data_IF_297150370496
#
_entry.id   IF_297150370496
#
_cell.length_a   1.000
_cell.length_b   1.000
_cell.length_c   1.000
_cell.angle_alpha   90.00
_cell.angle_beta   90.00
_cell.angle_gamma   90.00
#
_symmetry.space_group_name_H-M   'P 1'
#
loop_
_entity.id
_entity.type
_entity.pdbx_description
1 polymer ?
#
# COMPACT_ATOMS: atom_id res chain seq x y z
N UNK A 1 7.88 0.31 -26.35
CA UNK A 1 6.97 -0.09 -25.58
C UNK A 1 7.77 -0.68 -24.36
N UNK A 2 7.13 0.35 -23.37
CA UNK A 2 7.42 -0.28 -21.59
C UNK A 2 7.02 -1.32 -21.11
N UNK A 3 6.62 -2.55 -20.38
CA UNK A 3 5.92 -3.19 -20.00
C UNK A 3 6.43 -3.58 -18.53
N UNK A 4 5.16 -3.23 -17.94
CA UNK A 4 5.71 -3.72 -16.42
C UNK A 4 5.19 -4.55 -15.75
N UNK A 5 5.69 -5.57 -15.21
CA UNK A 5 6.07 -7.17 -14.97
C UNK A 5 6.10 -7.29 -13.52
N UNK A 6 4.84 -8.53 -13.03
CA UNK A 6 4.78 -9.18 -11.70
C UNK A 6 6.04 -10.40 -11.98
N UNK A 7 6.89 -10.88 -10.69
CA UNK A 7 7.93 -11.62 -10.67
C UNK A 7 7.43 -12.39 -9.86
N UNK A 8 7.66 -13.17 -9.46
CA UNK A 8 7.13 -14.24 -8.18
C UNK A 8 7.19 -14.01 -6.90
N UNK A 9 8.18 -13.02 -6.61
CA UNK A 9 8.15 -11.93 -5.17
C UNK A 9 6.70 -11.68 -4.96
N UNK A 10 5.16 -11.01 -5.56
CA UNK A 10 4.07 -11.50 -5.22
C UNK A 10 3.55 -12.08 -4.28
N UNK A 11 3.97 -13.41 -4.29
CA UNK A 11 3.60 -14.01 -3.66
C UNK A 11 4.20 -14.14 -2.08
N UNK A 12 5.66 -13.57 -1.63
CA UNK A 12 5.68 -12.82 -0.77
C UNK A 12 5.03 -11.71 -0.06
N UNK A 13 4.11 -11.02 -0.83
CA UNK A 13 3.81 -9.93 -0.36
C UNK A 13 2.45 -10.05 -0.32
N UNK A 14 1.60 -10.95 0.13
CA UNK A 14 0.06 -11.90 0.60
C UNK A 14 0.32 -11.33 2.04
N UNK A 15 -1.00 -11.10 2.60
CA UNK A 15 -2.33 -10.65 2.13
C UNK A 15 -2.50 -9.72 1.14
N UNK A 16 -1.29 -8.83 0.63
CA UNK A 16 -1.77 -7.47 0.36
C UNK A 16 -1.99 -7.58 -1.18
N UNK A 17 -1.23 -8.87 -1.74
CA UNK A 17 -1.37 -8.69 -3.34
C UNK A 17 -2.25 -9.84 -3.71
N UNK A 18 -3.25 -10.39 -3.12
CA UNK A 18 -4.45 -11.28 -3.66
C UNK A 18 -5.50 -10.47 -4.20
N UNK A 19 -5.56 -9.12 -4.19
CA UNK A 19 -6.51 -8.36 -5.03
C UNK A 19 -6.23 -7.54 -5.50
N UNK A 20 -4.43 -6.89 -5.23
CA UNK A 20 -3.89 -6.11 -6.10
C UNK A 20 -2.43 -6.66 -6.47
N UNK A 21 -2.22 -6.25 -7.95
CA UNK A 21 -0.78 -6.33 -8.35
C UNK A 21 0.21 -6.00 -7.53
N UNK A 22 1.13 -5.95 -7.47
CA UNK A 22 2.28 -5.50 -6.55
C UNK A 22 2.59 -4.06 -6.94
N UNK A 23 2.51 -3.42 -8.12
CA UNK A 23 2.83 -1.95 -8.78
C UNK A 23 1.72 -1.37 -7.96
N UNK A 24 0.78 -1.97 -7.84
CA UNK A 24 -0.59 -0.80 -6.79
C UNK A 24 0.21 -0.68 -5.35
N UNK A 25 0.83 -1.25 -4.54
CA UNK A 25 1.19 -1.56 -3.27
C UNK A 25 1.79 -0.10 -2.91
N UNK A 26 0.94 1.02 -2.17
CA UNK A 26 1.60 2.66 -1.86
C UNK A 26 3.02 2.56 -1.01
N UNK A 27 4.16 2.62 -1.52
CA UNK A 27 5.15 3.03 -0.58
C UNK A 27 5.91 4.65 -0.78
N UNK A 28 5.94 5.31 0.31
CA UNK A 28 6.53 6.74 -0.02
C UNK A 28 4.62 7.31 -0.18
N UNK A 29 4.45 8.15 -0.93
CA UNK A 29 3.75 8.87 -1.40
C UNK A 29 2.53 8.00 -2.86
N UNK A 30 3.86 7.48 -3.54
CA UNK A 30 3.16 6.50 -4.61
C UNK A 30 3.34 5.25 -4.59
N UNK A 31 2.64 4.47 -5.35
CA UNK A 31 3.22 3.02 -6.04
C UNK A 31 3.79 3.35 -7.02
N UNK A 32 4.98 1.79 -6.82
CA UNK A 32 5.59 1.77 -8.44
C UNK A 32 4.56 1.91 -9.65
N UNK A 33 3.64 2.12 -9.85
CA UNK A 33 2.84 2.14 -11.20
C UNK A 33 3.08 3.69 -11.06
N UNK A 34 2.45 3.92 -10.16
CA UNK A 34 2.05 6.18 -10.21
C UNK A 34 3.43 6.62 -10.68
N UNK A 35 4.89 5.91 -9.80
CA UNK A 35 5.90 6.55 -10.35
C UNK A 35 6.73 6.18 -11.15
N UNK A 36 6.06 5.17 -11.94
CA UNK A 36 6.66 4.60 -13.87
C UNK A 36 5.54 5.89 -14.60
N UNK A 37 4.51 6.29 -14.38
CA UNK A 37 3.68 6.95 -15.16
C UNK A 37 3.95 8.28 -14.85
N UNK A 38 4.73 8.57 -13.66
CA UNK A 38 5.45 9.93 -14.07
C UNK A 38 5.98 10.20 -14.91
N UNK A 39 7.24 9.49 -15.04
CA UNK A 39 8.48 9.48 -16.30
C UNK A 39 8.06 8.72 -18.03
N UNK A 40 6.91 8.25 -17.74
CA UNK A 40 6.50 7.87 -19.04
C UNK A 40 4.33 7.87 -19.55
N UNK A 41 4.26 8.21 -20.48
CA UNK A 41 3.02 8.42 -20.46
C UNK A 41 2.15 6.97 -20.72
N UNK A 42 1.12 6.93 -20.31
CA UNK A 42 0.26 5.80 -20.56
C UNK A 42 -0.38 5.28 -21.45
N UNK A 43 -0.46 5.90 -22.71
CA UNK A 43 0.07 5.16 -23.81
C UNK A 43 1.20 4.29 -24.48
N UNK A 44 2.42 4.80 -23.70
CA UNK A 44 3.61 3.54 -24.14
C UNK A 44 3.54 2.29 -22.90
N UNK A 45 2.84 2.16 -21.91
CA UNK A 45 2.52 1.40 -21.04
C UNK A 45 1.45 -0.20 -21.16
N UNK A 46 2.05 -1.24 -20.90
CA UNK A 46 1.43 -2.09 -20.91
C UNK A 46 1.53 -3.09 -19.81
N UNK A 47 0.82 -3.36 -19.14
CA UNK A 47 0.68 -4.19 -17.45
C UNK A 47 0.56 -5.47 -18.23
N UNK A 48 1.43 -6.35 -17.69
CA UNK A 48 2.13 -7.98 -17.21
C UNK A 48 1.50 -8.67 -16.13
N UNK A 49 -0.15 -9.05 -16.05
CA UNK A 49 -0.47 -9.27 -14.84
C UNK A 49 -0.47 -10.66 -15.04
N UNK A 50 -1.18 -10.92 -13.49
CA UNK A 50 -1.37 -12.59 -13.24
C UNK A 50 -2.52 -12.33 -13.90
N UNK A 51 -3.34 -14.13 -14.60
CA UNK A 51 -4.57 -14.02 -15.18
C UNK A 51 -5.61 -13.91 -14.44
N UNK A 52 -5.58 -14.27 -12.97
CA UNK A 52 -6.92 -13.76 -12.25
C UNK A 52 -7.10 -12.00 -12.14
N UNK A 53 -5.85 -11.64 -12.01
CA UNK A 53 -5.89 -10.18 -12.29
C UNK A 53 -6.68 -9.46 -13.58
N UNK A 54 -6.13 -9.96 -14.39
CA UNK A 54 -6.39 -9.28 -16.06
C UNK A 54 -7.61 -8.43 -15.88
N UNK A 55 -9.25 -9.60 -15.65
CA UNK A 55 -10.00 -8.61 -15.51
C UNK A 55 -10.28 -7.27 -14.98
N UNK A 56 -10.05 -7.12 -13.44
CA UNK A 56 -10.18 -6.07 -12.81
C UNK A 56 -9.09 -5.62 -13.07
N UNK A 57 -8.07 -5.16 -13.61
CA UNK A 57 -7.16 -4.60 -13.99
C UNK A 57 -7.33 -3.66 -15.46
N UNK A 58 -7.85 -4.29 -16.36
CA UNK A 58 -8.93 -3.93 -17.61
C UNK A 58 -9.73 -2.35 -17.00
N UNK A 59 -10.30 -2.87 -15.81
CA UNK A 59 -11.65 -2.22 -15.57
C UNK A 59 -11.53 -1.33 -14.92
N UNK A 60 -9.53 -1.11 -13.87
CA UNK A 60 -9.24 -0.50 -13.23
C UNK A 60 -8.64 0.64 -14.05
N UNK A 61 -8.02 0.31 -15.28
CA UNK A 61 -7.17 0.85 -16.09
C UNK A 61 -7.45 1.09 -17.19
N UNK A 62 -9.14 1.58 -17.84
CA UNK A 62 -9.51 1.43 -19.28
C UNK A 62 -8.77 1.55 -20.23
N UNK A 63 -7.31 2.98 -19.99
CA UNK A 63 -6.11 2.91 -20.72
C UNK A 63 -5.12 3.16 -20.75
N UNK A 64 -4.83 1.82 -20.21
CA UNK A 64 -3.78 1.21 -19.83
C UNK A 64 -3.76 -0.35 -21.28
N UNK A 65 -2.91 -0.95 -21.79
CA UNK A 65 -2.95 -2.00 -22.55
C UNK A 65 -2.62 -3.02 -21.42
N UNK A 66 -3.39 -3.75 -21.40
CA UNK A 66 -3.41 -5.00 -19.95
C UNK A 66 -3.33 -6.39 -20.13
N UNK A 67 -2.53 -6.98 -20.20
CA UNK A 67 -2.12 -8.38 -21.09
C UNK A 67 -2.09 -9.39 -19.70
N UNK A 68 -2.70 -10.74 -19.96
CA UNK A 68 -2.22 -11.67 -18.47
C UNK A 68 -0.83 -12.36 -18.99
N UNK A 69 0.02 -12.50 -18.57
CA UNK A 69 1.49 -13.00 -18.27
C UNK A 69 1.37 -14.50 -18.97
N UNK A 70 -0.23 -15.15 -19.57
CA UNK A 70 0.01 -16.86 -20.12
C UNK A 70 0.95 -16.55 -21.46
N UNK A 71 1.27 -15.28 -22.09
CA UNK A 71 1.60 -15.36 -23.37
C UNK A 71 3.28 -15.61 -23.32
N UNK A 72 3.94 -16.15 -24.34
CA UNK A 72 5.17 -15.88 -24.06
C UNK A 72 5.82 -14.53 -24.32
N UNK A 73 6.38 -13.98 -23.38
CA UNK A 73 6.87 -12.67 -24.02
C UNK A 73 7.74 -12.17 -24.75
N UNK A 74 8.41 -13.69 -25.20
CA UNK A 74 9.16 -13.28 -26.97
C UNK A 74 8.27 -12.67 -27.88
N UNK A 75 6.88 -12.86 -27.70
CA UNK A 75 5.36 -12.75 -28.62
C UNK A 75 5.34 -11.36 -28.19
N UNK A 76 6.02 -10.69 -27.67
CA UNK A 76 5.19 -8.99 -26.81
C UNK A 76 6.44 -8.36 -27.37
N UNK A 77 7.78 -8.86 -28.38
CA UNK A 77 8.92 -8.08 -28.04
C UNK A 77 9.10 -7.75 -29.83
N UNK A 78 7.83 -6.44 -30.44
CA UNK A 78 8.17 -6.25 -31.78
C UNK A 78 9.00 -5.58 -32.04
N UNK A 79 9.56 -5.02 -31.09
CA UNK A 79 10.30 -3.39 -30.90
C UNK A 79 11.80 -3.17 -30.03
N UNK A 80 12.26 -2.39 -29.92
CA UNK A 80 13.28 -2.36 -28.66
C UNK A 80 12.17 -2.34 -27.58
N UNK A 81 12.02 -2.81 -26.49
CA UNK A 81 11.34 -2.57 -25.12
C UNK A 81 12.05 -2.76 -23.69
N UNK A 82 11.56 -2.20 -23.18
CA UNK A 82 12.00 -1.70 -21.44
C UNK A 82 10.94 -2.26 -20.73
N UNK A 83 11.39 -3.74 -20.02
CA UNK A 83 11.04 -4.27 -18.96
C UNK A 83 11.36 -3.81 -17.72
N UNK A 84 10.19 -3.28 -16.88
CA UNK A 84 10.59 -2.84 -15.53
C UNK A 84 9.70 -3.90 -14.60
N UNK A 85 10.30 -4.02 -13.30
CA UNK A 85 9.19 -4.68 -12.17
C UNK A 85 8.33 -4.17 -11.50
N UNK A 86 7.12 -4.72 -11.67
CA UNK A 86 6.11 -4.04 -10.54
C UNK A 86 7.02 -3.82 -9.32
N UNK A 87 7.60 -4.24 -8.87
CA UNK A 87 8.43 -3.87 -7.21
C UNK A 87 9.21 -2.08 -7.44
N UNK A 88 9.96 -1.98 -8.45
CA UNK A 88 10.74 -0.70 -8.68
C UNK A 88 9.84 0.28 -8.45
N UNK A 89 10.57 1.23 -7.40
CA UNK A 89 10.48 2.34 -6.60
C UNK A 89 11.21 3.47 -7.62
N UNK A 90 11.06 3.66 -8.91
CA UNK A 90 11.91 4.64 -9.61
C UNK A 90 12.16 6.08 -9.15
N UNK A 91 13.17 6.51 -8.44
CA UNK A 91 13.53 7.95 -8.27
C UNK A 91 14.29 8.50 -9.65
N UNK A 92 14.28 7.85 -10.99
CA UNK A 92 14.55 8.64 -11.96
C UNK A 92 14.22 7.75 -13.21
N UNK A 93 14.03 8.59 -15.26
CA UNK A 93 13.81 7.69 -15.87
C UNK A 93 15.03 7.18 -16.24
N UNK A 94 14.71 5.72 -16.67
CA UNK A 94 15.53 5.13 -17.25
C UNK A 94 15.27 4.77 -18.53
N UNK A 95 15.72 5.35 -20.07
CA UNK A 95 15.62 5.56 -21.22
C UNK A 95 14.95 4.06 -22.03
N UNK A 96 13.85 4.42 -22.40
CA UNK A 96 13.14 3.23 -23.40
C UNK A 96 14.02 2.65 -24.29
N UNK A 97 14.79 3.03 -25.25
CA UNK A 97 15.70 3.24 -26.20
C UNK A 97 17.44 2.59 -25.80
N UNK A 98 18.10 2.28 -26.30
CA UNK A 98 19.55 2.00 -25.89
C UNK A 98 19.68 1.00 -26.19
N UNK A 99 20.99 0.35 -25.52
CA UNK A 99 21.40 -1.25 -26.16
C UNK A 99 21.14 -2.30 -25.25
N UNK A 100 21.08 -3.55 -25.06
CA UNK A 100 20.24 -4.32 -23.97
C UNK A 100 21.41 -3.99 -22.90
N UNK A 101 20.23 -3.81 -21.69
CA UNK A 101 21.10 -3.59 -20.43
C UNK A 101 20.32 -4.66 -19.41
N UNK A 102 20.79 -4.43 -18.09
CA UNK A 102 19.82 -4.75 -17.36
C UNK A 102 20.18 -3.78 -15.93
N UNK A 103 18.90 -3.37 -15.37
CA UNK A 103 19.02 -2.20 -14.49
C UNK A 103 18.88 -2.44 -13.19
N UNK A 104 20.03 -1.91 -12.68
CA UNK A 104 19.98 -2.70 -10.67
C UNK A 104 19.84 -1.42 -9.99
N UNK A 105 19.11 -1.87 -8.82
CA UNK A 105 19.64 -0.94 -7.97
C UNK A 105 20.66 -0.73 -7.58
N UNK A 106 20.87 0.60 -6.18
CA UNK A 106 21.84 0.77 -5.84
C UNK A 106 22.67 -0.36 -4.60
N UNK A 107 21.70 -0.89 -4.31
CA UNK A 107 21.67 -2.46 -3.36
C UNK A 107 21.71 -3.88 -4.57
N UNK A 108 21.80 -4.02 -5.31
CA UNK A 108 21.83 -4.75 -6.54
C UNK A 108 20.33 -5.42 -7.10
N UNK A 109 19.55 -5.59 -6.47
CA UNK A 109 17.98 -5.79 -6.78
C UNK A 109 17.89 -4.82 -7.96
N UNK A 110 16.90 -6.36 -8.78
CA UNK A 110 16.90 -5.59 -10.59
C UNK A 110 15.66 -4.95 -10.40
N UNK A 111 15.92 -4.13 -11.15
CA UNK A 111 14.28 -2.97 -11.16
C UNK A 111 14.09 -3.24 -12.85
N UNK A 112 14.99 -3.53 -13.68
CA UNK A 112 14.04 -3.77 -14.88
C UNK A 112 15.46 -4.26 -16.08
N UNK A 113 15.24 -4.68 -17.22
CA UNK A 113 15.89 -4.73 -18.21
C UNK A 113 15.39 -3.96 -19.37
N UNK A 114 16.15 -3.97 -20.63
CA UNK A 114 15.75 -3.02 -22.05
C UNK A 114 16.49 -4.72 -22.92
N UNK A 115 15.83 -4.96 -23.89
CA UNK A 115 15.64 -5.73 -25.12
C UNK A 115 15.65 -5.11 -26.27
N UNK A 116 16.14 -5.19 -27.27
CA UNK A 116 16.05 -4.90 -28.49
C UNK A 116 15.58 -6.04 -29.67
N UNK A 117 14.59 -5.49 -30.51
CA UNK A 117 13.95 -6.44 -31.37
C UNK A 117 15.13 -7.43 -31.98
N UNK A 118 14.84 -8.46 -31.69
CA UNK A 118 15.27 -9.78 -32.18
C UNK A 118 15.96 -10.49 -31.17
N UNK A 119 17.13 -11.21 -31.22
CA UNK A 119 17.45 -11.98 -29.62
C UNK A 119 18.55 -11.04 -29.02
N UNK A 120 18.18 -11.25 -27.54
CA UNK A 120 18.75 -10.50 -26.49
C UNK A 120 20.60 -10.71 -26.83
N UNK A 121 21.20 -9.66 -26.78
CA UNK A 121 22.96 -10.38 -26.98
C UNK A 121 23.49 -10.58 -25.53
N UNK A 122 24.17 -11.57 -25.27
CA UNK A 122 24.24 -12.32 -23.49
C UNK A 122 25.66 -11.81 -23.33
N UNK A 123 25.98 -11.50 -22.39
CA UNK A 123 26.06 -11.22 -21.27
C UNK A 123 25.39 -9.63 -21.58
N UNK A 124 24.24 -9.38 -20.72
CA UNK A 124 23.62 -7.82 -20.59
C UNK A 124 24.60 -6.96 -20.03
N UNK A 125 24.67 -5.82 -20.09
CA UNK A 125 25.50 -4.86 -19.61
C UNK A 125 24.54 -4.69 -18.37
N UNK A 126 25.40 -5.08 -17.33
CA UNK A 126 24.71 -4.13 -16.02
C UNK A 126 24.40 -2.49 -15.79
N UNK A 127 23.67 -2.08 -15.34
CA UNK A 127 23.59 -0.40 -15.27
C UNK A 127 23.02 -0.03 -13.92
N UNK A 128 23.56 0.42 -13.42
CA UNK A 128 22.59 1.27 -11.74
C UNK A 128 22.21 2.08 -12.36
N UNK A 129 20.94 2.03 -11.70
CA UNK A 129 19.68 3.33 -11.58
C UNK A 129 19.46 3.68 -10.09
N UNK A 130 18.78 4.70 -9.80
CA UNK A 130 18.41 5.50 -8.99
C UNK A 130 16.82 4.97 -8.70
N UNK A 131 16.72 3.85 -7.27
CA UNK A 131 15.55 3.14 -7.47
C UNK A 131 16.00 2.01 -6.24
N UNK A 132 14.80 1.98 -5.19
CA UNK A 132 14.79 1.45 -4.59
C UNK A 132 13.46 -0.11 -5.35
N UNK A 133 13.35 -1.15 -4.37
CA UNK A 133 13.24 -2.64 -4.77
C UNK A 133 12.36 -3.18 -3.37
N UNK A 134 11.40 -4.07 -2.88
CA UNK A 134 11.21 -4.59 -2.40
C UNK A 134 10.95 -5.85 -2.16
N UNK A 135 11.00 -6.94 -1.80
CA UNK A 135 10.57 -8.11 -1.77
C UNK A 135 9.85 -9.22 -0.68
N UNK A 136 9.91 -8.36 0.19
CA UNK A 136 8.63 -9.27 1.46
C UNK A 136 7.96 -8.01 1.98
N UNK A 137 7.07 -8.44 2.87
CA UNK A 137 6.28 -7.84 3.37
C UNK A 137 6.84 -6.62 4.61
N UNK A 138 7.77 -7.01 5.04
CA UNK A 138 8.39 -6.38 5.85
C UNK A 138 9.29 -5.01 5.21
N UNK A 139 9.72 -5.79 4.13
CA UNK A 139 10.75 -4.34 3.00
C UNK A 139 9.77 -2.91 3.38
N UNK A 140 8.10 -2.73 3.17
CA UNK A 140 7.46 -1.86 2.98
C UNK A 140 7.19 -0.87 3.84
N UNK A 141 7.71 -1.29 5.17
CA UNK A 141 7.98 -0.12 6.26
C UNK A 141 9.08 0.76 6.38
N UNK A 142 10.03 0.03 6.50
CA UNK A 142 11.12 0.92 6.15
C UNK A 142 11.39 1.68 4.80
N UNK A 143 10.82 0.76 3.51
CA UNK A 143 11.06 1.42 2.62
C UNK A 143 10.02 3.04 2.32
N UNK A 144 8.95 3.09 3.12
CA UNK A 144 7.87 4.00 2.90
C UNK A 144 8.61 5.26 3.90
N UNK A 145 9.36 4.81 5.04
CA UNK A 145 10.16 5.85 5.87
C UNK A 145 11.23 6.80 4.78
N UNK A 146 11.90 5.71 4.45
CA UNK A 146 12.88 6.51 3.54
C UNK A 146 12.47 7.07 1.92
N UNK A 147 11.16 6.86 1.48
CA UNK A 147 10.51 7.68 0.30
C UNK A 147 9.97 8.47 1.02
N UNK A 148 8.73 8.67 1.83
CA UNK A 148 8.17 9.56 2.05
C UNK A 148 8.83 10.86 1.87
N UNK A 149 9.87 11.59 2.76
CA UNK A 149 10.35 12.20 2.97
C UNK A 149 11.05 12.77 1.36
N UNK A 150 11.33 11.95 0.42
CA UNK A 150 11.59 12.05 -1.27
C UNK A 150 10.94 12.48 -2.02
N UNK A 151 9.98 11.64 -1.34
CA UNK A 151 8.62 12.25 -2.37
C UNK A 151 7.75 14.01 -2.15
N UNK A 152 8.06 14.33 -0.87
CA UNK A 152 7.23 15.53 -0.47
C UNK A 152 7.34 16.62 -1.58
N UNK A 153 6.58 17.16 -2.20
CA UNK A 153 6.46 18.38 -3.29
C UNK A 153 6.89 19.20 -2.08
N UNK A 154 7.32 20.46 -2.70
CA UNK A 154 7.42 21.70 -2.25
C UNK A 154 6.18 22.02 -1.35
N UNK A 155 6.17 22.79 -0.01
CA UNK A 155 5.33 23.18 0.79
C UNK A 155 4.42 24.32 -0.35
N UNK A 156 3.18 24.34 0.03
CA UNK A 156 2.25 24.83 -0.51
C UNK A 156 0.76 24.74 0.50
N UNK A 157 0.08 26.20 0.46
CA UNK A 157 -1.07 25.79 1.02
C UNK A 157 -2.13 26.57 0.19
N UNK A 158 -2.97 25.61 -0.45
CA UNK A 158 -4.13 25.98 -1.24
C UNK A 158 -6.14 25.75 -0.65
N UNK A 159 -5.54 24.96 0.48
CA UNK A 159 -7.05 24.83 1.50
C UNK A 159 -7.21 25.75 2.31
N UNK A 160 -8.46 25.57 2.76
CA UNK A 160 -8.57 25.94 4.33
C UNK A 160 -7.27 25.79 5.61
N UNK A 161 -6.61 26.45 5.91
CA UNK A 161 -5.99 26.43 7.23
C UNK A 161 -6.47 27.59 7.76
N UNK A 162 -7.21 26.85 9.08
CA UNK A 162 -7.78 27.96 10.71
C UNK A 162 -7.06 28.81 11.48
N UNK A 163 -7.56 29.93 11.28
CA UNK A 163 -6.44 30.49 12.45
C UNK A 163 -5.96 29.95 13.50
N UNK A 164 -7.19 29.12 14.62
CA UNK A 164 -7.28 28.49 15.02
C UNK A 164 -6.20 27.27 15.32
N UNK A 165 -5.18 26.89 14.25
CA UNK A 165 -4.19 25.87 13.84
C UNK A 165 -3.33 26.12 14.71
N UNK A 166 -2.27 25.09 15.78
CA UNK A 166 -0.75 25.25 16.27
C UNK A 166 0.03 24.99 14.97
N UNK A 167 0.65 25.70 14.33
CA UNK A 167 2.12 24.87 13.57
C UNK A 167 3.37 25.19 14.69
N UNK A 168 3.81 24.38 14.48
CA UNK A 168 5.32 24.41 15.22
C UNK A 168 6.29 23.83 14.23
N UNK A 169 7.30 24.33 14.13
CA UNK A 169 8.56 24.14 12.73
C UNK A 169 8.04 25.44 11.70
N UNK A 170 9.05 24.69 10.76
CA UNK A 170 9.05 25.76 9.42
C UNK A 170 7.91 25.31 8.44
N UNK A 171 6.84 26.37 8.44
CA UNK A 171 5.76 26.62 7.52
C UNK A 171 5.96 25.79 6.21
N UNK A 172 6.85 26.05 5.24
CA UNK A 172 7.50 26.00 4.35
C UNK A 172 7.42 24.33 4.22
N UNK A 173 7.28 23.39 5.15
CA UNK A 173 7.15 21.47 5.42
C UNK A 173 5.62 21.45 5.38
N UNK A 174 5.10 22.33 5.40
CA UNK A 174 3.23 22.29 5.02
C UNK A 174 2.70 22.05 3.19
N UNK A 175 1.67 21.23 3.35
CA UNK A 175 1.38 20.76 2.27
C UNK A 175 -0.58 21.12 2.07
N UNK A 176 -1.33 21.85 2.27
CA UNK A 176 -2.89 22.10 2.29
C UNK A 176 -3.24 21.68 0.88
N UNK A 177 -3.68 20.77 0.47
CA UNK A 177 -4.48 20.45 -1.00
C UNK A 177 -5.73 21.40 -1.04
N UNK A 178 -6.31 21.65 -2.70
CA UNK A 178 -7.24 22.71 -3.14
C UNK A 178 -8.62 21.87 -2.02
N UNK A 179 -9.38 22.40 -1.69
CA UNK A 179 -10.89 21.68 -0.79
C UNK A 179 -9.93 21.15 0.30
N UNK A 180 -9.26 21.01 0.86
CA UNK A 180 -8.80 20.64 1.97
C UNK A 180 -8.78 21.52 3.48
N UNK A 181 -9.29 21.05 4.35
CA UNK A 181 -10.00 22.26 5.31
C UNK A 181 -8.98 21.42 6.53
N UNK A 182 -8.30 21.90 7.27
CA UNK A 182 -7.74 22.08 8.95
C UNK A 182 -8.28 22.85 9.84
N UNK A 183 -9.35 22.50 10.60
CA UNK A 183 -10.41 22.96 11.60
C UNK A 183 -9.26 23.55 12.68
N UNK A 184 -10.09 24.69 13.72
CA UNK A 184 -9.12 24.47 15.10
C UNK A 184 -9.28 23.76 15.81
N UNK A 185 -7.92 24.11 16.51
CA UNK A 185 -7.55 23.58 18.14
C UNK A 185 -6.62 22.00 17.14
N UNK A 186 -6.09 21.91 15.88
CA UNK A 186 -5.49 21.14 15.81
C UNK A 186 -4.03 21.86 15.89
N UNK A 187 -2.40 20.42 16.00
CA UNK A 187 -1.26 20.98 16.28
C UNK A 187 -0.78 20.04 14.84
N UNK A 188 -0.08 20.95 14.03
CA UNK A 188 0.74 20.30 13.29
C UNK A 188 2.34 20.77 13.61
N UNK A 189 2.92 19.60 13.50
CA UNK A 189 3.94 19.72 14.41
C UNK A 189 5.31 18.93 12.84
N UNK A 190 5.97 20.34 12.09
CA UNK A 190 7.26 20.43 11.06
C UNK A 190 8.33 20.06 11.62
N UNK A 191 8.75 20.21 12.93
CA UNK A 191 9.74 20.31 13.24
C UNK A 191 10.62 18.75 13.25
N UNK A 192 10.49 17.65 12.98
CA UNK A 192 11.10 16.78 12.66
C UNK A 192 11.28 16.12 10.68
N UNK A 193 9.71 16.59 9.98
CA UNK A 193 9.70 16.47 8.77
C UNK A 193 7.92 17.30 8.28
N UNK A 194 7.85 16.92 6.66
CA UNK A 194 6.45 17.52 6.21
C UNK A 194 5.47 17.20 6.73
N UNK A 195 4.56 17.85 6.76
CA UNK A 195 2.86 17.65 6.91
C UNK A 195 2.33 17.63 5.21
N UNK A 196 1.52 16.28 4.50
CA UNK A 196 0.85 16.82 3.67
C UNK A 196 -0.39 15.98 3.39
N UNK A 197 -1.23 17.06 3.42
CA UNK A 197 -2.89 16.97 3.82
C UNK A 197 -2.96 17.11 2.07
N UNK A 198 -3.90 16.26 1.46
CA UNK A 198 -3.66 16.56 0.22
C UNK A 198 -5.80 16.83 -0.22
N UNK A 199 -6.00 16.52 -1.44
CA UNK A 199 -7.03 17.66 -1.95
C UNK A 199 -8.45 16.98 -0.76
N UNK A 200 -9.04 17.87 -0.61
CA UNK A 200 -10.56 17.32 -0.02
C UNK A 200 -10.29 16.61 1.45
N UNK A 201 -9.08 16.52 1.99
CA UNK A 201 -8.67 15.79 3.24
C UNK A 201 -9.55 16.86 3.98
N UNK A 202 -10.35 16.64 5.08
CA UNK A 202 -11.06 17.52 6.31
C UNK A 202 -10.03 17.00 7.86
N UNK A 203 -9.35 17.62 8.80
CA UNK A 203 -8.50 17.73 9.72
C UNK A 203 -9.08 18.28 10.69
N UNK A 204 -10.61 17.30 11.74
CA UNK A 204 -11.15 17.83 12.17
C UNK A 204 -10.57 18.53 13.54
N UNK A 205 -11.32 18.98 15.00
CA UNK A 205 -10.51 19.25 15.89
C UNK A 205 -9.57 18.89 16.82
N UNK A 206 -8.83 18.91 17.39
CA UNK A 206 -8.23 18.09 18.65
C UNK A 206 -7.34 17.16 18.32
N UNK A 207 -6.69 17.21 16.51
CA UNK A 207 -5.69 16.17 16.15
C UNK A 207 -4.24 16.84 16.11
N UNK A 208 -3.77 16.07 16.44
CA UNK A 208 -1.90 16.27 16.23
C UNK A 208 -1.14 15.47 15.51
N UNK A 209 -1.08 16.31 14.37
CA UNK A 209 0.31 15.61 13.52
C UNK A 209 1.55 15.96 13.77
N UNK A 210 2.15 14.96 13.37
CA UNK A 210 3.47 14.80 13.08
C UNK A 210 4.35 14.68 11.93
N UNK A 211 4.99 15.32 11.72
CA UNK A 211 5.60 15.08 10.39
C UNK A 211 6.75 14.50 10.71
N UNK A 212 7.58 13.34 9.24
CA UNK A 212 7.04 13.46 7.85
C UNK A 212 5.97 12.44 8.28
N UNK A 213 4.51 12.47 7.19
CA UNK A 213 3.11 12.30 7.68
C UNK A 213 2.55 12.81 6.43
N UNK A 214 1.19 12.04 5.74
CA UNK A 214 0.77 12.05 4.81
C UNK A 214 -0.87 11.26 4.81
N UNK A 215 -1.34 12.82 5.02
CA UNK A 215 -2.92 12.50 5.18
C UNK A 215 -3.48 12.68 3.32
N UNK A 216 -4.39 10.82 2.63
CA UNK A 216 -4.94 11.26 1.36
C UNK A 216 -5.92 11.98 1.22
N UNK A 217 -6.40 12.21 -0.11
CA UNK A 217 -7.49 12.81 -0.63
C UNK A 217 -8.84 12.42 0.18
N UNK A 218 -9.33 13.25 0.19
CA UNK A 218 -10.75 12.92 0.99
C UNK A 218 -10.88 12.16 2.47
N UNK A 219 -9.92 12.07 2.53
CA UNK A 219 -9.52 11.28 3.90
C UNK A 219 -9.73 12.52 4.78
N UNK A 220 -10.83 11.73 6.22
CA UNK A 220 -11.41 12.49 7.46
C UNK A 220 -10.78 12.00 8.81
N UNK A 221 -9.71 12.72 9.43
CA UNK A 221 -9.31 12.81 10.91
C UNK A 221 -10.05 13.17 11.79
N UNK A 222 -10.34 12.13 13.04
CA UNK A 222 -11.02 13.16 13.93
C UNK A 222 -10.33 12.57 15.20
N UNK A 223 -9.58 13.36 15.86
CA UNK A 223 -9.14 14.04 17.14
C UNK A 223 -8.32 12.53 17.21
N UNK A 224 -7.39 12.51 16.13
CA UNK A 224 -5.95 11.53 15.98
C UNK A 224 -4.88 12.00 16.26
N UNK A 225 -3.80 11.03 16.92
CA UNK A 225 -1.94 11.10 17.06
C UNK A 225 -1.75 11.01 15.48
N UNK A 226 -1.71 11.46 15.08
CA UNK A 226 -0.64 11.44 13.57
C UNK A 226 0.75 11.16 13.88
N UNK A 227 1.69 9.89 14.11
CA UNK A 227 2.92 10.24 14.14
C UNK A 227 3.86 9.90 12.47
N UNK A 228 4.78 10.51 13.18
CA UNK A 228 6.12 10.20 11.65
C UNK A 228 5.48 9.23 11.26
N UNK A 229 5.90 9.37 9.69
CA UNK A 229 5.93 8.16 8.37
C UNK A 229 4.46 7.86 8.75
N UNK A 230 3.43 8.13 9.01
CA UNK A 230 2.19 7.34 8.85
C UNK A 230 2.08 8.00 7.26
N UNK A 231 1.13 7.06 6.69
CA UNK A 231 1.05 6.82 5.02
C UNK A 231 -0.55 6.44 4.73
N UNK A 232 -1.57 7.66 4.76
CA UNK A 232 -2.75 7.43 4.79
C UNK A 232 -3.62 7.22 3.52
N UNK A 233 -3.70 6.49 3.15
CA UNK A 233 -4.03 6.57 1.48
C UNK A 233 -5.90 7.35 1.45
N UNK A 234 -6.46 7.29 0.58
CA UNK A 234 -7.24 8.06 -0.10
C UNK A 234 -8.97 7.43 0.97
N UNK A 235 -9.98 8.47 0.81
CA UNK A 235 -10.69 8.25 1.46
C UNK A 235 -11.01 7.63 3.08
N UNK A 236 -10.22 7.43 4.10
CA UNK A 236 -10.10 7.23 4.96
C UNK A 236 -11.19 7.94 5.68
N UNK A 237 -10.91 7.09 7.17
CA UNK A 237 -12.01 7.75 8.52
C UNK A 237 -10.89 7.39 9.41
N UNK A 238 -10.23 8.31 10.11
CA UNK A 238 -9.04 7.84 10.94
C UNK A 238 -8.99 8.77 12.61
N UNK A 239 -8.89 7.74 13.46
CA UNK A 239 -9.27 8.10 14.54
C UNK A 239 -7.87 7.16 15.56
N UNK A 240 -7.73 8.08 16.88
CA UNK A 240 -6.81 7.09 18.11
C UNK A 240 -5.37 7.40 17.20
N UNK A 241 -4.20 6.47 17.71
CA UNK A 241 -3.03 6.90 17.30
C UNK A 241 -2.61 6.04 16.05
N UNK A 242 -2.11 6.40 15.09
CA UNK A 242 -1.50 6.01 13.80
C UNK A 242 0.32 6.02 14.46
N UNK A 243 1.43 5.59 13.85
CA UNK A 243 2.74 5.66 13.72
C UNK A 243 3.24 4.56 12.91
N UNK A 244 4.21 5.26 11.74
CA UNK A 244 4.68 4.45 10.84
C UNK A 244 4.46 3.32 9.97
N UNK A 245 3.02 3.66 9.58
CA UNK A 245 1.76 2.29 8.69
C UNK A 245 1.68 3.12 8.02
N UNK A 246 1.04 2.32 6.80
CA UNK A 246 0.60 2.00 5.44
C UNK A 246 -0.63 2.01 5.31
N UNK A 247 -1.37 2.85 4.97
CA UNK A 247 -3.12 2.52 4.96
C UNK A 247 -3.76 2.71 3.91
N UNK A 248 -4.19 1.42 3.13
CA UNK A 248 -4.67 1.75 1.95
C UNK A 248 -5.34 2.75 1.72
N UNK A 249 -6.58 2.52 0.39
CA UNK A 249 -7.81 3.54 0.27
C UNK A 249 -9.04 2.85 1.43
N UNK A 250 -9.83 3.59 1.43
CA UNK A 250 -11.24 3.45 2.20
C UNK A 250 -11.24 2.34 3.28
N UNK A 251 -9.98 2.73 4.60
CA UNK A 251 -9.84 1.97 5.52
C UNK A 251 -10.32 3.15 6.81
N UNK A 252 -11.49 2.39 7.80
CA UNK A 252 -12.11 3.07 8.80
C UNK A 252 -11.66 2.20 9.85
N UNK A 253 -10.38 3.09 10.21
CA UNK A 253 -9.70 2.79 11.80
C UNK A 253 -10.69 4.60 12.19
N UNK A 254 -11.68 4.58 12.47
CA UNK A 254 -12.67 5.72 13.36
C UNK A 254 -12.21 5.73 14.48
N UNK A 255 -12.05 5.21 15.47
CA UNK A 255 -12.07 5.25 16.89
C UNK A 255 -11.00 4.97 17.42
N UNK A 256 -10.88 5.19 19.07
CA UNK A 256 -9.50 4.72 19.81
C UNK A 256 -8.71 3.21 19.18
N UNK A 257 -7.69 3.54 19.56
CA UNK A 257 -6.37 2.32 20.00
C UNK A 257 -4.98 2.38 18.41
N UNK A 258 -4.45 1.98 19.18
CA UNK A 258 -3.30 2.00 18.28
C UNK A 258 -2.83 1.55 17.10
N UNK A 259 -2.16 1.89 16.34
CA UNK A 259 -1.66 1.14 14.93
C UNK A 259 -0.38 1.81 14.88
N UNK A 260 0.70 1.10 15.07
CA UNK A 260 2.02 0.80 14.27
C UNK A 260 2.96 0.11 13.48
N UNK A 261 3.66 0.24 12.89
CA UNK A 261 4.88 -0.26 11.72
C UNK A 261 4.26 -1.25 10.91
N UNK A 262 3.09 -0.80 10.51
CA UNK A 262 1.78 -1.78 10.22
C UNK A 262 1.44 -1.41 8.76
N UNK A 263 0.92 -2.45 7.71
CA UNK A 263 0.43 -2.04 6.63
C UNK A 263 -1.00 -2.87 6.48
N UNK A 264 -1.90 -1.89 5.79
CA UNK A 264 -3.35 -1.86 6.07
C UNK A 264 -3.69 -1.85 4.69
N UNK A 265 -4.29 -3.03 4.33
CA UNK A 265 -5.14 -3.14 2.95
C UNK A 265 -6.51 -1.96 2.83
N UNK A 266 -7.22 -2.38 1.48
CA UNK A 266 -8.14 -1.37 1.31
C UNK A 266 -9.06 -2.06 2.06
N UNK A 267 -10.79 -1.14 2.18
CA UNK A 267 -11.86 -1.56 2.88
C UNK A 267 -11.57 -2.39 4.21
N UNK A 268 -10.62 -1.97 4.74
CA UNK A 268 -10.40 -2.81 6.32
C UNK A 268 -11.09 -1.74 6.92
N UNK A 269 -11.87 -2.62 8.23
CA UNK A 269 -12.67 -1.56 9.14
C UNK A 269 -12.34 -2.49 10.76
N UNK A 270 -11.66 -1.70 11.34
CA UNK A 270 -11.29 -1.41 12.58
C UNK A 270 -11.97 -1.11 13.25
N UNK A 271 -12.64 -2.11 14.41
CA UNK A 271 -13.74 -1.72 15.75
C UNK A 271 -12.97 -1.03 16.87
N UNK A 272 -13.91 -0.11 17.45
CA UNK A 272 -12.86 0.54 18.57
C UNK A 272 -12.57 -0.11 19.35
N UNK A 273 -11.41 0.33 19.47
CA UNK A 273 -10.30 -0.35 20.87
C UNK A 273 -9.24 -1.24 19.94
N UNK A 274 -9.27 -1.40 18.90
CA UNK A 274 -8.38 -2.44 18.47
C UNK A 274 -6.87 -1.79 18.01
N UNK A 275 -6.51 -2.31 18.58
CA UNK A 275 -5.09 -2.20 18.78
C UNK A 275 -3.64 -3.38 18.44
N UNK A 276 -2.67 -2.73 18.09
CA UNK A 276 -1.48 -3.74 17.72
C UNK A 276 -0.51 -3.63 18.15
N UNK A 277 0.08 -4.38 18.77
CA UNK A 277 1.87 -4.65 19.22
C UNK A 277 2.46 -4.72 18.12
N UNK A 278 3.91 -3.49 18.10
CA UNK A 278 4.47 -3.36 17.25
C UNK A 278 5.90 -3.69 17.50
N UNK A 279 6.18 -3.75 18.95
CA UNK A 279 7.25 -4.02 20.01
C UNK A 279 7.41 -5.12 20.37
N UNK A 280 7.85 -6.21 20.73
CA UNK A 280 7.87 -7.37 21.89
C UNK A 280 8.29 -7.40 22.95
N UNK A 281 7.63 -7.68 23.83
CA UNK A 281 8.44 -7.10 25.60
C UNK A 281 9.85 -7.54 25.88
N UNK A 282 9.93 -9.04 25.07
CA UNK A 282 11.46 -9.27 25.35
C UNK A 282 12.91 -8.43 24.56
N UNK A 283 12.42 -7.05 23.67
CA UNK A 283 12.78 -6.25 22.57
C UNK A 283 13.66 -7.44 21.98
N UNK A 284 13.15 -8.58 21.30
CA UNK A 284 13.88 -9.50 19.70
C UNK A 284 13.54 -9.22 18.86
N UNK A 285 14.09 -9.31 17.85
CA UNK A 285 13.38 -9.04 16.37
C UNK A 285 12.42 -9.61 16.39
N UNK A 286 10.98 -8.94 15.46
CA UNK A 286 10.16 -9.61 14.95
C UNK A 286 9.60 -10.85 14.05
N UNK A 287 9.25 -12.09 14.32
CA UNK A 287 8.93 -13.23 13.62
C UNK A 287 8.16 -12.97 13.01
N UNK A 288 7.65 -13.49 11.54
CA UNK A 288 6.22 -13.57 10.77
C UNK A 288 5.99 -15.12 10.59
N UNK A 289 4.81 -14.93 10.29
CA UNK A 289 4.21 -16.59 9.65
C UNK A 289 3.76 -16.65 8.36
N UNK A 290 4.46 -17.42 7.58
CA UNK A 290 3.85 -17.00 6.24
C UNK A 290 3.73 -18.42 5.60
N UNK A 291 2.42 -18.92 5.39
CA UNK A 291 2.03 -21.13 5.58
C UNK A 291 2.74 -21.13 6.79
N UNK A 292 3.78 -22.41 6.82
CA UNK A 292 4.02 -23.16 7.74
C UNK A 292 5.55 -22.86 8.40
N UNK A 293 6.18 -21.25 7.36
CA UNK A 293 7.35 -20.96 7.71
C UNK A 293 7.36 -19.91 7.97
N UNK A 294 8.43 -19.67 9.76
CA UNK A 294 8.16 -18.88 10.46
C UNK A 294 9.73 -17.96 10.14
N UNK A 295 10.11 -16.90 9.61
CA UNK A 295 10.61 -16.04 9.17
C UNK A 295 10.93 -14.84 10.07
N UNK A 296 12.18 -15.02 10.56
CA UNK A 296 12.90 -13.85 11.01
C UNK A 296 12.91 -12.12 10.31
N UNK A 297 12.55 -11.46 10.74
CA UNK A 297 12.57 -10.18 9.82
C UNK A 297 13.36 -9.03 10.41
N UNK A 298 14.52 -9.80 10.85
CA UNK A 298 15.14 -8.76 11.31
C UNK A 298 15.21 -7.41 12.25
N UNK A 299 13.65 -6.78 11.50
CA UNK A 299 12.85 -5.82 12.35
C UNK A 299 12.55 -5.64 13.64
N UNK A 300 13.17 -4.71 14.43
CA UNK A 300 12.98 -4.60 16.37
C UNK A 300 11.36 -4.07 15.98
N UNK A 301 10.93 -3.40 15.23
CA UNK A 301 9.95 -3.12 15.46
C UNK A 301 9.06 -3.12 13.89
N UNK A 302 7.93 -3.75 14.20
CA UNK A 302 7.37 -4.51 13.12
C UNK A 302 5.51 -5.05 13.65
N UNK A 303 4.85 -4.31 13.49
CA UNK A 303 3.50 -4.38 13.03
C UNK A 303 2.85 -5.56 12.83
N UNK A 304 1.55 -5.23 11.62
CA UNK A 304 0.92 -6.31 11.29
C UNK A 304 0.30 -5.77 9.67
N UNK A 305 0.77 -7.00 9.18
CA UNK A 305 0.06 -7.00 7.70
C UNK A 305 -1.38 -7.34 7.42
N UNK A 306 -2.29 -6.52 7.18
CA UNK A 306 -3.84 -6.82 6.86
C UNK A 306 -4.08 -6.70 5.15
N UNK A 307 -4.92 -7.90 4.98
CA UNK A 307 -5.28 -7.84 3.52
C UNK A 307 -6.53 -7.07 3.53
N UNK A 308 -7.17 -6.91 2.05
CA UNK A 308 -8.43 -6.30 2.12
C UNK A 308 -9.19 -6.74 2.28
N UNK A 309 -10.85 -5.85 2.85
CA UNK A 309 -11.89 -6.44 2.92
C UNK A 309 -11.81 -6.68 4.99
N UNK A 310 -11.05 -7.00 5.28
CA UNK A 310 -10.60 -7.30 7.13
C UNK A 310 -11.80 -6.57 7.89
N UNK A 311 -12.22 -7.47 8.55
CA UNK A 311 -12.93 -6.60 9.92
C UNK A 311 -12.60 -7.09 11.38
N UNK A 312 -12.35 -5.71 12.33
CA UNK A 312 -12.15 -6.46 13.04
C UNK A 312 -12.96 -6.01 14.54
N UNK A 313 -13.47 -7.17 15.48
CA UNK A 313 -14.53 -6.54 16.33
C UNK A 313 -14.01 -5.58 17.74
N UNK A 314 -14.60 -4.91 18.31
CA UNK A 314 -14.51 -4.00 19.44
C UNK A 314 -13.46 -4.51 20.14
N UNK A 315 -12.31 -3.87 20.56
CA UNK A 315 -11.16 -4.04 21.56
C UNK A 315 -10.17 -5.57 21.05
N UNK A 316 -10.46 -5.32 19.91
CA UNK A 316 -9.19 -6.74 19.04
C UNK A 316 -7.74 -6.16 19.23
N UNK A 317 -6.88 -7.23 19.78
CA UNK A 317 -5.66 -7.32 20.53
C UNK A 317 -4.41 -7.89 18.91
N UNK A 318 -4.02 -7.42 18.28
CA UNK A 318 -3.43 -7.49 17.14
C UNK A 318 -1.93 -7.98 17.48
N UNK A 319 -0.81 -9.40 17.54
CA UNK A 319 0.29 -9.24 18.07
C UNK A 319 1.25 -8.93 16.91
N UNK A 320 2.77 -8.21 17.61
CA UNK A 320 3.74 -7.76 16.52
C UNK A 320 3.66 -9.02 15.61
N UNK A 321 3.90 -9.17 14.35
CA UNK A 321 4.60 -9.66 13.01
C UNK A 321 3.24 -10.25 12.18
N UNK A 322 1.60 -9.93 13.11
CA UNK A 322 0.37 -10.89 12.60
C UNK A 322 0.58 -10.29 11.07
N UNK A 323 0.05 -11.75 10.29
CA UNK A 323 -0.12 -11.84 8.58
C UNK A 323 -1.76 -12.16 8.87
N UNK A 324 -2.90 -11.40 8.57
CA UNK A 324 -4.24 -11.32 7.80
C UNK A 324 -4.74 -11.58 6.86
N UNK A 325 -5.20 -12.51 6.27
CA UNK A 325 -5.99 -12.96 4.79
C UNK A 325 -6.60 -11.95 4.85
N UNK A 326 -7.42 -11.75 2.92
CA UNK A 326 -8.27 -10.67 2.70
C UNK A 326 -9.62 -11.57 3.61
N UNK A 327 -10.79 -10.66 3.56
CA UNK A 327 -12.05 -10.98 4.17
C UNK A 327 -11.96 -11.57 5.46
N UNK A 328 -10.72 -11.56 6.33
CA UNK A 328 -10.91 -12.26 7.69
C UNK A 328 -11.91 -10.91 8.69
N UNK A 329 -12.94 -11.91 9.16
CA UNK A 329 -13.71 -11.46 10.68
C UNK A 329 -12.99 -11.45 12.02
N UNK A 330 -12.63 -10.98 12.49
CA UNK A 330 -12.14 -11.49 13.91
C UNK A 330 -12.54 -10.65 15.03
N UNK A 331 -13.36 -11.91 15.35
CA UNK A 331 -13.74 -12.24 16.59
C UNK A 331 -13.12 -12.57 17.51
N UNK A 332 -12.41 -11.93 18.67
CA UNK A 332 -11.13 -12.88 19.66
C UNK A 332 -11.37 -12.40 21.34
N UNK A 333 -11.35 -13.30 21.68
CA UNK A 333 -11.00 -13.11 23.19
C UNK A 333 -9.36 -13.08 23.22
N UNK A 334 -9.04 -11.34 23.78
CA UNK A 334 -7.22 -11.24 24.08
C UNK A 334 -6.99 -11.07 22.49
N UNK A 335 -5.12 -11.97 22.17
CA UNK A 335 -4.63 -11.70 21.13
C UNK A 335 -4.89 -12.19 20.08
N UNK A 336 -5.51 -12.18 18.62
CA UNK A 336 -5.83 -12.47 17.71
C UNK A 336 -4.74 -13.66 17.74
N UNK A 337 -5.05 -15.01 16.72
CA UNK A 337 -3.61 -15.64 16.00
C UNK A 337 -3.34 -14.64 15.43
N UNK A 338 -1.47 -14.92 15.04
CA UNK A 338 -0.43 -14.57 14.35
C UNK A 338 -0.76 -14.53 12.92
N UNK A 339 -1.24 -15.64 12.54
CA UNK A 339 -1.26 -15.69 10.72
C UNK A 339 -2.46 -16.44 10.97
N UNK A 340 -3.68 -15.58 9.84
CA UNK A 340 -5.28 -15.96 9.65
C UNK A 340 -5.73 -15.98 8.20
N UNK A 341 -6.18 -17.04 8.22
CA UNK A 341 -6.10 -17.41 6.34
C UNK A 341 -7.19 -16.24 5.77
N UNK A 342 -7.38 -16.33 4.97
CA UNK A 342 -8.40 -15.72 3.65
C UNK A 342 -9.82 -16.24 4.29
N UNK A 343 -10.73 -15.18 3.99
CA UNK A 343 -12.21 -15.18 4.56
C UNK A 343 -12.37 -16.05 5.92
N UNK A 344 -11.34 -15.98 6.86
CA UNK A 344 -11.32 -16.32 8.41
C UNK A 344 -12.82 -15.43 9.27
N UNK A 345 -13.39 -16.48 9.67
CA UNK A 345 -14.53 -16.18 10.58
C UNK A 345 -14.19 -16.79 12.14
N UNK A 346 -14.72 -15.86 13.04
CA UNK A 346 -14.13 -17.17 14.19
C UNK A 346 -14.26 -17.73 15.00
N UNK A 347 -13.18 -18.68 15.44
CA UNK A 347 -13.14 -19.87 16.02
C UNK A 347 -12.69 -20.76 14.99
N UNK A 348 -11.85 -20.06 14.10
CA UNK A 348 -11.49 -21.29 12.92
C UNK A 348 -12.24 -21.94 11.72
N UNK A 349 -13.72 -21.15 12.10
CA UNK A 349 -14.76 -21.32 10.57
C UNK A 349 -14.43 -20.69 9.14
N UNK A 350 -14.88 -20.58 8.37
CA UNK A 350 -14.22 -19.69 6.69
C UNK A 350 -15.76 -19.43 7.20
N UNK A 351 -15.72 -17.72 6.60
CA UNK A 351 -16.95 -16.73 6.15
C UNK A 351 -17.35 -17.48 4.64
N UNK A 352 -18.37 -17.56 5.11
CA UNK A 352 -19.60 -17.64 3.59
C UNK A 352 -19.12 -16.82 2.56
N UNK A 353 -19.09 -17.49 1.47
CA UNK A 353 -18.43 -16.19 0.75
C UNK A 353 -19.60 -15.31 -0.11
N UNK A 354 -20.73 -15.35 0.02
CA UNK A 354 -22.00 -14.78 -0.75
C UNK A 354 -22.04 -13.59 0.84
N UNK A 355 -22.40 -14.38 2.02
CA UNK A 355 -22.26 -13.43 2.68
C UNK A 355 -21.13 -12.20 2.62
N UNK A 356 -19.73 -13.00 2.58
CA UNK A 356 -18.53 -11.42 2.33
C UNK A 356 -18.89 -11.10 1.08
N UNK A 357 -19.39 -11.14 0.65
CA UNK A 357 -19.34 -10.43 -0.95
C UNK A 357 -20.70 -9.21 -0.52
N UNK A 358 -21.61 -10.14 -0.04
CA UNK A 358 -23.31 -8.93 0.29
C UNK A 358 -22.55 -8.15 1.02
N UNK A 359 -21.58 -8.40 2.31
CA UNK A 359 -21.10 -7.34 2.88
C UNK A 359 -20.29 -6.43 2.46
N UNK A 360 -19.27 -6.53 1.14
CA UNK A 360 -18.73 -6.13 0.57
C UNK A 360 -19.41 -4.80 -0.22
N UNK A 361 -20.31 -5.27 -0.94
CA UNK A 361 -21.04 -4.29 -1.88
C UNK A 361 -21.64 -3.55 -0.85
N UNK A 362 -22.32 -3.37 0.67
CA UNK A 362 -22.84 -2.71 1.26
C UNK A 362 -22.27 -2.00 1.92
N UNK A 363 -20.78 -2.24 2.74
CA UNK A 363 -19.68 -1.14 2.56
C UNK A 363 -19.28 -0.49 1.48
N UNK A 364 -19.05 -0.63 0.53
CA UNK A 364 -18.88 -0.23 -0.64
C UNK A 364 -19.75 0.88 -1.01
N UNK A 365 -21.30 0.61 -1.21
CA UNK A 365 -22.28 1.43 -1.06
C UNK A 365 -22.24 2.63 -0.38
N UNK A 366 -21.88 2.32 0.78
CA UNK A 366 -22.24 3.55 1.74
C UNK A 366 -20.96 4.86 1.33
N UNK A 367 -20.13 4.31 0.69
CA UNK A 367 -19.03 5.20 0.18
C UNK A 367 -18.98 5.86 -1.63
N UNK A 368 -20.36 5.55 -1.93
CA UNK A 368 -20.67 6.26 -3.81
C UNK A 368 -20.06 5.12 -4.48
N UNK A 369 -19.62 3.59 -3.79
CA UNK A 369 -18.69 2.80 -4.82
C UNK A 369 -19.24 1.84 -5.20
N UNK A 370 -19.58 0.59 -6.16
CA UNK A 370 -19.80 -0.39 -6.22
C UNK A 370 -18.87 -1.21 -6.46
N UNK A 371 -18.88 -2.84 -6.01
CA UNK A 371 -17.97 -3.64 -6.70
C UNK A 371 -18.37 -4.17 -7.66
N UNK A 372 -16.98 -4.39 -8.69
CA UNK A 372 -17.24 -4.07 -10.36
C UNK A 372 -17.30 -6.13 -10.35
N UNK A 373 -17.10 -6.31 -11.29
CA UNK A 373 -17.48 -7.91 -12.07
C UNK A 373 -16.13 -8.43 -11.77
N UNK A 374 -14.96 -7.69 -12.09
CA UNK A 374 -13.77 -8.49 -12.25
C UNK A 374 -13.17 -8.10 -10.81
N UNK A 375 -13.86 -7.68 -9.90
CA UNK A 375 -13.44 -7.54 -8.61
C UNK A 375 -14.15 -8.57 -7.67
N UNK A 376 -15.54 -9.02 -8.09
CA UNK A 376 -15.90 -10.23 -7.35
C UNK A 376 -15.14 -11.42 -8.38
N UNK A 377 -15.14 -11.15 -9.44
CA UNK A 377 -15.03 -12.63 -9.98
C UNK A 377 -13.34 -13.24 -9.65
N UNK A 378 -12.00 -12.38 -8.95
CA UNK A 378 -11.08 -11.81 -8.18
C UNK A 378 -11.53 -12.33 -6.86
N UNK A 379 -12.48 -12.35 -6.11
CA UNK A 379 -12.74 -12.42 -5.02
C UNK A 379 -13.31 -13.49 -4.90
N UNK A 380 -14.08 -14.41 -5.59
CA UNK A 380 -14.54 -15.69 -6.18
C UNK A 380 -13.57 -16.89 -6.18
N UNK A 381 -12.70 -16.27 -7.23
CA UNK A 381 -11.37 -16.77 -7.49
C UNK A 381 -10.58 -17.24 -6.25
N UNK A 382 -10.29 -16.26 -5.25
CA UNK A 382 -8.85 -16.72 -4.04
C UNK A 382 -9.99 -17.39 -3.12
N UNK A 383 -11.59 -17.16 -2.65
CA UNK A 383 -12.50 -17.97 -1.89
C UNK A 383 -12.43 -19.33 -2.50
N UNK A 384 -12.27 -20.06 -3.79
CA UNK A 384 -12.08 -21.00 -4.22
C UNK A 384 -10.56 -22.31 -3.22
N UNK A 385 -10.04 -20.93 -3.53
CA UNK A 385 -8.34 -21.69 -3.22
C UNK A 385 -8.84 -22.07 -1.60
N UNK A 386 -8.39 -23.31 -1.09
CA UNK A 386 -7.99 -24.25 -0.23
C UNK A 386 -6.88 -23.20 0.52
N UNK A 387 -6.87 -22.49 1.34
CA UNK A 387 -5.57 -22.07 1.71
C UNK A 387 -5.07 -23.16 2.62
#
# INVERSE_FOLDING_TARGET
>A
MILIYEDDFYKNLFPLTYLHPVFELRVGLFSPLERILKFYPSSALTLLVREELEEVMRERYPNLNVIAQKREVSDLIKETSLFLSGRALLLEKIPPEGDDSLFLSQDGDLIGFRIKKGKASLPLKAEKVRAFSFKNLWDLIPLNEKLLPLDFPKGKIEGLLDKGVIILGDRKKLFVGKGAKVFPGNVLNLEKGFIYIDEGAEIFPFSYLEGPCYIGKGTKVFGAKIRQFANIGEECRIGGEIESSILMAFVNKYHEGFLGHSYIGEWVNLGAGTNNSDLKNNYTTVKIQIGRKRIDTGQLKLGCFIGDHVKTAIGTRIPAGAVIGIFANIVAEGFCPKSLPNFYWREGQRWEMEKAIATARGMMARRGKELTKGEESLIRYYAQLKG
#
